data_IF_268533571062
#
_entry.id   IF_268533571062
#
_cell.length_a   1.000
_cell.length_b   1.000
_cell.length_c   1.000
_cell.angle_alpha   90.00
_cell.angle_beta   90.00
_cell.angle_gamma   90.00
#
_symmetry.space_group_name_H-M   'P 1'
#
loop_
_entity.id
_entity.type
_entity.pdbx_description
1 polymer ?
#
# COMPACT_ATOMS: atom_id res chain seq x y z
N UNK A 1 -14.22 -10.17 3.68
CA UNK A 1 -12.78 -10.53 3.88
C UNK A 1 -12.28 -10.30 5.30
N UNK A 2 -13.16 -9.46 6.03
CA UNK A 2 -13.13 -10.14 7.60
C UNK A 2 -11.88 -9.02 7.91
N UNK A 3 -11.09 -8.71 7.91
CA UNK A 3 -9.87 -7.82 8.10
C UNK A 3 -10.37 -6.49 7.69
N UNK A 4 -9.35 -5.25 8.42
CA UNK A 4 -9.42 -3.72 8.04
C UNK A 4 -8.87 -3.84 6.77
N UNK A 5 -9.62 -3.10 5.95
CA UNK A 5 -9.50 -2.23 4.58
C UNK A 5 -9.55 -0.67 4.77
N UNK A 6 -8.18 -0.39 3.84
CA UNK A 6 -8.15 1.02 3.40
C UNK A 6 -8.51 1.64 2.12
N UNK A 7 -8.95 2.56 2.42
CA UNK A 7 -8.82 3.11 1.02
C UNK A 7 -7.51 4.58 1.35
N UNK A 8 -6.70 4.60 0.68
CA UNK A 8 -5.71 5.52 0.74
C UNK A 8 -5.71 6.76 -0.37
N UNK A 9 -4.53 7.62 -0.33
CA UNK A 9 -4.38 8.57 -1.56
C UNK A 9 -2.78 8.80 -1.15
N UNK A 10 -2.00 9.13 -2.43
CA UNK A 10 -0.64 9.93 -2.43
C UNK A 10 -1.07 11.77 -2.01
N UNK A 11 -0.35 12.04 -1.21
CA UNK A 11 -0.33 13.86 -1.21
C UNK A 11 1.12 14.07 -0.54
N UNK A 12 1.83 14.68 -1.86
CA UNK A 12 2.92 14.67 -1.06
C UNK A 12 3.76 13.67 -1.22
N UNK A 13 4.64 13.46 -0.42
CA UNK A 13 5.93 12.00 0.11
C UNK A 13 5.06 11.30 1.05
N UNK A 14 3.69 11.50 1.45
CA UNK A 14 3.45 10.63 2.38
C UNK A 14 1.74 10.05 2.06
N UNK A 15 1.69 8.55 2.53
CA UNK A 15 0.05 8.16 2.11
C UNK A 15 -0.95 8.82 3.49
N UNK A 16 -2.21 9.47 2.66
CA UNK A 16 -3.13 9.47 3.59
C UNK A 16 -3.97 8.32 3.45
N UNK A 17 -5.00 8.58 4.65
CA UNK A 17 -6.12 7.54 4.83
C UNK A 17 -7.43 8.16 4.44
N UNK A 18 -8.26 8.13 3.40
CA UNK A 18 -9.27 8.53 2.80
C UNK A 18 -10.98 8.15 3.48
N UNK A 19 -10.89 7.09 4.12
CA UNK A 19 -11.57 5.52 4.16
C UNK A 19 -10.92 4.81 4.93
N UNK A 20 -11.80 3.97 6.25
CA UNK A 20 -11.65 2.89 6.71
C UNK A 20 -12.61 1.81 6.62
N UNK A 21 -12.61 1.00 6.98
CA UNK A 21 -13.64 -0.10 7.05
C UNK A 21 -12.77 -1.20 7.86
N UNK A 22 -13.13 -0.76 9.73
CA UNK A 22 -12.42 -2.25 10.31
C UNK A 22 -12.55 -3.23 10.10
N UNK A 23 -11.93 -4.38 10.40
CA UNK A 23 -11.87 -5.76 11.35
C UNK A 23 -13.27 -5.81 12.46
N UNK A 24 -13.95 -6.76 11.88
CA UNK A 24 -14.91 -7.06 12.84
C UNK A 24 -14.30 -7.65 14.28
N UNK A 25 -13.32 -8.15 14.26
CA UNK A 25 -12.26 -8.55 14.94
C UNK A 25 -11.55 -7.70 16.64
N UNK A 26 -11.73 -7.99 17.59
CA UNK A 26 -11.49 -6.94 18.82
C UNK A 26 -10.03 -6.62 18.89
N UNK A 27 -8.88 -7.40 18.17
CA UNK A 27 -7.86 -7.42 18.13
C UNK A 27 -7.57 -6.53 16.71
N UNK A 28 -7.35 -5.68 16.52
CA UNK A 28 -6.86 -5.08 15.09
C UNK A 28 -5.73 -3.94 15.55
N UNK A 29 -5.12 -3.47 14.47
CA UNK A 29 -4.33 -2.25 14.40
C UNK A 29 -4.78 -1.31 14.05
N UNK A 30 -4.72 -0.16 15.14
CA UNK A 30 -5.15 1.15 15.07
C UNK A 30 -4.33 2.01 15.12
N UNK A 31 -3.83 2.80 13.80
CA UNK A 31 -2.69 4.00 13.45
C UNK A 31 -3.53 5.21 14.18
N UNK A 32 -3.14 5.65 14.77
CA UNK A 32 -3.29 6.83 15.32
C UNK A 32 -3.27 7.91 14.40
N UNK A 33 -4.58 9.07 15.12
CA UNK A 33 -4.75 10.13 13.78
C UNK A 33 -3.66 10.67 13.93
N UNK A 34 -3.10 10.94 12.29
CA UNK A 34 -1.61 11.90 12.24
C UNK A 34 -0.91 10.98 12.24
N UNK A 35 -0.78 9.73 12.68
CA UNK A 35 0.22 8.58 11.84
C UNK A 35 0.54 8.55 10.43
N UNK A 36 2.13 9.68 10.45
CA UNK A 36 2.50 9.16 9.12
C UNK A 36 2.52 7.67 8.55
N UNK A 37 2.65 7.46 7.36
CA UNK A 37 2.50 6.17 6.72
C UNK A 37 3.78 6.47 5.38
N UNK A 38 5.16 5.98 6.27
CA UNK A 38 6.32 5.33 5.42
C UNK A 38 5.85 5.56 3.56
N UNK A 39 6.81 6.13 2.49
CA UNK A 39 5.98 5.53 1.12
C UNK A 39 7.19 3.71 1.04
N UNK A 40 8.45 3.51 1.26
CA UNK A 40 9.04 2.64 1.13
C UNK A 40 8.97 1.37 1.57
N UNK A 41 7.80 1.41 2.92
CA UNK A 41 7.85 -0.03 3.64
C UNK A 41 6.26 0.06 3.86
N UNK A 42 5.54 0.90 3.61
CA UNK A 42 4.13 0.26 3.54
C UNK A 42 3.42 0.29 1.65
N UNK A 43 2.56 -0.83 1.93
CA UNK A 43 2.31 -1.45 0.56
C UNK A 43 1.55 -0.02 -0.21
N UNK A 44 0.59 0.43 0.45
CA UNK A 44 -0.06 1.34 -0.76
C UNK A 44 1.30 2.70 -1.17
N UNK A 45 2.38 3.06 -0.12
CA UNK A 45 3.16 3.72 -0.36
C UNK A 45 4.36 3.19 -1.74
N UNK A 46 4.34 2.15 -2.03
CA UNK A 46 5.32 1.70 -2.84
C UNK A 46 4.42 1.02 -4.14
N UNK A 47 3.00 0.91 -3.81
CA UNK A 47 2.34 1.42 -5.29
C UNK A 47 2.48 2.23 -5.66
N UNK A 48 2.40 3.48 -5.13
CA UNK A 48 2.23 4.99 -5.29
C UNK A 48 3.79 4.99 -6.26
N UNK A 49 4.51 5.00 -5.47
CA UNK A 49 6.09 4.91 -5.93
C UNK A 49 6.34 4.48 -7.24
N UNK A 50 5.85 3.37 -7.38
CA UNK A 50 5.88 2.41 -8.52
C UNK A 50 5.20 2.92 -9.89
N UNK A 51 3.70 3.50 -9.91
CA UNK A 51 3.23 4.38 -10.95
C UNK A 51 3.23 5.49 -10.76
N UNK A 52 4.18 6.61 -10.09
CA UNK A 52 4.24 7.65 -10.33
C UNK A 52 5.42 7.67 -11.46
N UNK A 53 5.08 9.18 -12.21
CA UNK A 53 6.54 9.19 -13.70
C UNK A 53 7.50 8.82 -13.09
N UNK A 54 8.33 8.64 -13.99
CA UNK A 54 9.59 8.03 -14.05
C UNK A 54 10.77 9.39 -13.01
N UNK A 55 10.55 10.70 -13.55
CA UNK A 55 11.13 11.71 -13.02
C UNK A 55 10.53 12.09 -11.38
N UNK A 56 9.59 11.84 -11.33
CA UNK A 56 8.84 12.34 -9.71
C UNK A 56 9.33 11.26 -8.95
N UNK A 57 9.21 9.63 -9.32
CA UNK A 57 9.70 8.76 -8.50
C UNK A 57 11.32 8.84 -8.39
N UNK A 58 11.70 9.78 -9.20
CA UNK A 58 13.50 9.28 -8.96
C UNK A 58 13.87 10.67 -7.88
N UNK A 59 12.69 11.91 -7.90
CA UNK A 59 12.81 12.89 -6.81
C UNK A 59 12.68 12.81 -5.65
N UNK A 60 11.37 11.94 -5.69
CA UNK A 60 10.99 11.19 -4.08
C UNK A 60 12.42 10.92 -3.88
N UNK A 61 12.74 9.53 -4.26
CA UNK A 61 13.70 8.58 -3.91
C UNK A 61 14.73 9.16 -3.65
N UNK A 62 15.17 10.15 -4.12
CA UNK A 62 16.38 11.48 -3.91
C UNK A 62 16.14 11.74 -2.48
N UNK A 63 15.34 12.21 -2.13
CA UNK A 63 15.08 13.19 -0.65
C UNK A 63 14.21 11.77 0.51
N UNK A 64 13.91 10.40 0.05
CA UNK A 64 13.14 9.63 0.81
C UNK A 64 14.29 9.04 2.16
N UNK A 65 13.90 9.38 3.51
CA UNK A 65 14.72 7.87 4.40
C UNK A 65 14.13 7.49 3.93
N UNK A 66 15.10 6.22 3.52
CA UNK A 66 14.55 4.74 3.91
C UNK A 66 14.46 4.48 5.34
N UNK A 67 14.60 4.58 6.12
CA UNK A 67 14.61 4.41 7.67
C UNK A 67 13.95 2.94 7.91
N UNK A 68 14.46 2.16 8.99
CA UNK A 68 14.49 0.96 9.55
C UNK A 68 13.62 1.09 10.43
N UNK A 69 12.20 0.50 10.18
CA UNK A 69 11.17 0.34 11.38
C UNK A 69 11.01 -1.26 11.51
N UNK A 70 11.19 -2.87 10.93
CA UNK A 70 11.46 -3.79 11.59
C UNK A 70 12.43 -4.36 10.79
N UNK A 71 13.12 -5.29 10.99
CA UNK A 71 14.14 -6.61 10.33
C UNK A 71 14.30 -6.49 9.27
N UNK A 72 12.75 -6.90 8.30
CA UNK A 72 12.65 -6.48 7.06
C UNK A 72 11.89 -5.31 5.97
N UNK A 73 12.40 -4.01 6.55
CA UNK A 73 12.29 -3.31 5.78
C UNK A 73 13.60 -2.92 4.87
N UNK A 74 13.07 -2.86 3.66
CA UNK A 74 13.74 -2.23 2.60
C UNK A 74 14.62 -0.94 2.65
N UNK A 75 15.69 -1.10 3.12
CA UNK A 75 16.88 0.24 3.38
C UNK A 75 17.81 0.29 2.29
N UNK A 76 17.42 -0.60 1.93
CA UNK A 76 18.52 0.35 -0.18
C UNK A 76 18.05 0.74 -0.98
N UNK A 77 18.26 1.95 -1.66
CA UNK A 77 17.40 2.11 -2.80
C UNK A 77 17.26 1.18 -3.47
N UNK A 78 18.28 0.38 -4.25
CA UNK A 78 18.51 -0.48 -4.86
C UNK A 78 17.28 -1.47 -4.82
N UNK A 79 17.79 -2.32 -3.99
CA UNK A 79 16.38 -3.18 -3.27
C UNK A 79 15.04 -2.15 -3.19
N UNK A 80 14.63 -1.32 -3.20
CA UNK A 80 13.30 -0.86 -3.46
C UNK A 80 13.13 -0.39 -4.81
N UNK A 81 13.74 -0.17 -5.48
CA UNK A 81 13.87 0.00 -7.23
C UNK A 81 13.76 -1.08 -7.91
N UNK A 82 14.14 -2.28 -7.40
CA UNK A 82 13.72 -3.70 -7.77
C UNK A 82 12.43 -4.30 -7.08
N UNK A 83 11.71 -3.93 -6.42
CA UNK A 83 10.84 -4.16 -6.06
C UNK A 83 9.67 -3.00 -6.56
N UNK A 84 10.03 -1.60 -6.61
CA UNK A 84 9.06 -1.10 -7.50
C UNK A 84 8.36 -1.51 -9.23
N UNK A 85 9.78 -2.22 -9.78
CA UNK A 85 9.82 -2.81 -11.02
C UNK A 85 8.80 -4.24 -10.86
N UNK A 86 9.05 -4.66 -9.76
CA UNK A 86 8.10 -6.19 -9.61
C UNK A 86 6.75 -5.14 -9.56
N UNK A 87 6.27 -4.10 -8.51
CA UNK A 87 4.98 -3.83 -8.81
C UNK A 87 4.32 -3.40 -9.91
N UNK A 88 5.34 -2.87 -10.96
CA UNK A 88 4.46 -2.15 -11.98
C UNK A 88 3.99 -3.31 -12.44
N UNK A 89 5.04 -4.33 -12.72
CA UNK A 89 4.55 -5.81 -13.66
C UNK A 89 3.28 -6.09 -13.17
N UNK A 90 3.52 -6.70 -11.86
CA UNK A 90 2.44 -7.69 -10.90
C UNK A 90 0.81 -6.65 -10.98
N UNK A 91 1.14 -5.66 -10.80
CA UNK A 91 0.01 -4.55 -10.42
C UNK A 91 -0.79 -4.52 -9.09
N UNK A 92 0.45 -5.19 -8.00
CA UNK A 92 0.02 -4.91 -7.00
C UNK A 92 0.98 -4.30 -5.72
N UNK A 93 1.17 -4.34 -4.74
CA UNK A 93 2.51 -3.97 -3.75
C UNK A 93 1.75 -4.79 -2.13
N UNK A 94 2.53 -5.11 -1.55
CA UNK A 94 2.63 -5.65 -0.07
C UNK A 94 3.46 -5.31 0.69
N UNK A 95 2.95 -5.23 1.93
CA UNK A 95 3.98 -5.08 3.10
C UNK A 95 3.86 -6.00 3.85
N UNK A 96 5.18 -7.00 3.84
CA UNK A 96 5.79 -8.04 4.79
C UNK A 96 6.19 -7.54 6.14
N UNK A 97 5.48 -6.73 7.14
CA UNK A 97 6.04 -7.17 7.94
C UNK A 97 6.93 -5.44 7.93
N UNK A 98 7.10 -5.07 6.89
CA UNK A 98 8.21 -4.20 6.61
C UNK A 98 8.12 -2.84 7.39
N UNK A 99 6.79 -2.34 7.76
CA UNK A 99 6.53 -0.79 8.60
C UNK A 99 6.72 -1.39 10.31
N UNK A 100 5.35 -2.68 10.49
CA UNK A 100 5.11 -2.90 11.64
C UNK A 100 5.10 -4.90 11.97
N UNK A 101 6.36 -5.11 12.73
CA UNK A 101 6.04 -6.60 13.17
C UNK A 101 4.63 -6.99 13.62
N UNK A 102 4.67 -7.93 12.68
CA UNK A 102 3.66 -8.96 12.90
C UNK A 102 1.99 -8.29 11.62
N UNK A 103 2.32 -7.39 11.31
CA UNK A 103 1.18 -6.88 10.36
C UNK A 103 1.84 -7.00 8.69
N UNK A 104 0.68 -7.98 7.66
CA UNK A 104 0.79 -7.64 6.48
C UNK A 104 -0.20 -6.86 5.81
N UNK A 105 0.31 -6.38 4.38
CA UNK A 105 -0.66 -5.41 3.65
C UNK A 105 -0.74 -6.40 2.67
N UNK A 106 -1.65 -5.52 1.74
CA UNK A 106 -1.74 -6.02 0.50
C UNK A 106 -2.60 -4.59 -0.49
N UNK A 107 -2.06 -3.68 -1.47
CA UNK A 107 -2.61 -2.60 -2.07
C UNK A 107 -2.99 -2.86 -3.54
N UNK A 108 -3.67 -2.76 -4.11
CA UNK A 108 -4.43 -2.63 -5.86
C UNK A 108 -4.21 -1.13 -5.46
N UNK A 109 -4.13 -0.36 -7.02
CA UNK A 109 -4.25 0.50 -7.30
C UNK A 109 -6.01 0.71 -7.60
N UNK A 110 -6.69 2.13 -7.28
CA UNK A 110 -8.06 2.70 -8.13
C UNK A 110 -7.42 3.23 -9.48
N UNK A 111 -7.81 3.43 -10.35
CA UNK A 111 -7.41 3.37 -11.41
C UNK A 111 -8.75 4.38 -12.44
N UNK A 112 -9.28 5.32 -12.27
CA UNK A 112 -9.96 6.09 -12.98
C UNK A 112 -10.02 5.61 -14.24
N UNK A 113 -10.97 6.42 -15.02
CA UNK A 113 -11.19 6.05 -16.39
C UNK A 113 -10.60 7.39 -16.75
N UNK A 114 -9.90 7.28 -17.92
CA UNK A 114 -9.00 8.57 -18.80
C UNK A 114 -8.04 9.23 -17.93
N UNK A 115 -7.88 8.96 -16.97
CA UNK A 115 -6.53 8.93 -15.90
C UNK A 115 -5.35 8.51 -16.11
N UNK A 116 -4.35 9.00 -16.28
CA UNK A 116 -3.01 8.39 -16.03
C UNK A 116 -2.77 8.45 -14.69
N UNK A 117 -1.86 7.37 -14.22
CA UNK A 117 -1.10 6.91 -12.96
C UNK A 117 -2.09 6.67 -12.16
N UNK A 118 -2.08 6.58 -10.58
CA UNK A 118 -2.74 5.90 -9.75
C UNK A 118 -2.40 7.18 -8.09
N UNK A 119 -3.70 7.43 -8.09
CA UNK A 119 -3.78 8.38 -6.82
C UNK A 119 -4.32 8.33 -5.80
N UNK A 120 -5.03 7.05 -6.15
CA UNK A 120 -5.79 6.13 -4.67
C UNK A 120 -5.32 4.55 -4.94
N UNK A 121 -5.44 4.28 -3.91
CA UNK A 121 -5.40 2.35 -3.79
C UNK A 121 -6.54 1.82 -2.71
N UNK A 122 -6.69 0.73 -2.48
CA UNK A 122 -7.38 0.05 -2.10
C UNK A 122 -6.38 -1.12 -0.95
N UNK A 123 -6.24 -0.96 0.21
CA UNK A 123 -5.32 -1.76 0.72
C UNK A 123 -5.98 -2.76 2.29
N UNK A 124 -5.82 -4.26 1.83
CA UNK A 124 -6.06 -5.05 3.13
C UNK A 124 -5.20 -5.03 3.69
N UNK A 125 -5.21 -4.76 5.14
CA UNK A 125 -4.06 -4.98 6.25
C UNK A 125 -4.68 -6.06 7.30
N UNK A 126 -3.90 -7.11 7.72
CA UNK A 126 -4.30 -8.18 8.89
C UNK A 126 -3.06 -8.10 9.47
N UNK A 127 -2.98 -8.69 11.05
CA UNK A 127 -2.02 -9.66 11.64
C UNK A 127 -1.60 -11.04 11.10
N UNK A 128 -0.27 -10.85 10.95
CA UNK A 128 0.02 -11.86 10.51
C UNK A 128 -0.68 -13.61 11.20
N UNK A 129 -0.76 -13.13 12.48
CA UNK A 129 -1.61 -14.52 13.29
C UNK A 129 -2.85 -14.51 12.76
N UNK A 130 -3.79 -13.96 12.33
CA UNK A 130 -4.94 -14.68 11.25
C UNK A 130 -4.85 -14.64 10.18
N UNK A 131 -3.79 -13.99 9.69
CA UNK A 131 -3.93 -13.96 7.69
C UNK A 131 -2.30 -13.83 7.58
N UNK A 132 -1.41 -15.08 7.52
CA UNK A 132 -0.27 -14.97 6.72
C UNK A 132 -0.27 -14.33 4.87
N UNK A 133 0.71 -13.58 4.88
CA UNK A 133 1.05 -12.98 3.02
C UNK A 133 0.02 -13.45 2.06
N UNK A 134 0.74 -15.52 2.04
CA UNK A 134 -0.04 -16.08 1.02
C UNK A 134 -1.41 -15.81 1.22
N UNK A 135 -2.35 -15.58 2.39
CA UNK A 135 -3.40 -15.71 2.42
C UNK A 135 -4.17 -14.41 2.11
N UNK A 136 -3.57 -13.62 2.48
CA UNK A 136 -3.72 -12.15 1.93
C UNK A 136 -3.67 -12.27 0.28
N UNK A 137 -2.71 -12.41 -0.19
CA UNK A 137 -2.20 -12.55 -1.82
C UNK A 137 -3.83 -13.10 -2.61
N UNK A 138 -4.55 -14.00 -1.46
CA UNK A 138 -5.43 -14.66 -1.99
C UNK A 138 -7.05 -13.58 -2.46
N UNK A 139 -6.69 -13.05 -1.41
CA UNK A 139 -7.68 -11.80 -1.63
C UNK A 139 -7.60 -10.45 -3.08
N UNK A 140 -6.61 -11.02 -3.57
CA UNK A 140 -6.64 -9.56 -4.34
C UNK A 140 -7.32 -9.75 -5.48
N UNK A 141 -8.04 -11.10 -6.01
CA UNK A 141 -9.26 -10.87 -6.27
C UNK A 141 -10.54 -9.76 -6.21
N UNK A 142 -10.80 -9.66 -5.23
CA UNK A 142 -11.85 -9.09 -4.13
C UNK A 142 -11.44 -7.76 -4.37
N UNK A 143 -10.16 -7.50 -3.77
CA UNK A 143 -9.49 -6.04 -3.61
C UNK A 143 -9.79 -5.22 -5.03
N UNK A 144 -8.98 -5.89 -6.21
CA UNK A 144 -9.24 -5.43 -7.46
C UNK A 144 -10.68 -5.61 -7.88
N UNK A 145 -12.20 -5.82 -7.43
CA UNK A 145 -13.29 -6.22 -7.82
C UNK A 145 -13.86 -4.65 -7.11
N UNK A 146 -13.08 -4.49 -5.67
CA UNK A 146 -13.87 -3.17 -4.88
C UNK A 146 -13.17 -1.99 -5.21
N UNK A 147 -11.46 -2.07 -5.82
CA UNK A 147 -10.72 -1.14 -6.64
C UNK A 147 -11.85 -0.51 -7.93
N UNK A 148 -11.86 -1.69 -8.82
CA UNK A 148 -12.66 -1.17 -9.99
C UNK A 148 -13.86 -0.65 -10.08
N UNK A 149 -15.05 -0.73 -8.99
CA UNK A 149 -16.04 -0.52 -8.14
C UNK A 149 -15.86 1.21 -7.89
N UNK A 150 -15.08 1.87 -6.83
CA UNK A 150 -14.87 2.22 -6.92
C UNK A 150 -14.41 3.44 -7.87
N UNK A 151 -13.73 3.06 -8.67
CA UNK A 151 -13.08 4.29 -9.83
C UNK A 151 -14.16 4.05 -10.73
N UNK A 152 -15.01 3.69 -10.40
CA UNK A 152 -16.81 4.01 -11.23
C UNK A 152 -17.75 5.35 -10.95
N UNK A 153 -18.15 4.95 -9.60
CA UNK A 153 -18.02 6.19 -8.86
C UNK A 153 -17.86 7.12 -8.54
N UNK A 154 -16.01 7.60 -9.26
CA UNK A 154 -15.82 8.93 -9.65
C UNK A 154 -15.04 9.18 -10.96
N UNK A 155 -16.22 8.74 -11.78
CA UNK A 155 -16.40 8.55 -13.16
C UNK A 155 -17.68 9.95 -13.68
#
# INVERSE_FOLDING_TARGET
IGESCNLTALSGAEVHYLDRMESAFPLRLELRPGTRVPLHCSASGKLFLAHLPARQCQTLLDSLPLSRHTATTLTSRAELETELEAIRRQDYAVDAEEFVDGLVCVAVPVRQPGQRGVRCAVALQAPVARMALPQALQQLPRLRAAAAALARTWA
#
